data_IF_047940082764
#
_entry.id   IF_047940082764
#
_cell.length_a   1.000
_cell.length_b   1.000
_cell.length_c   1.000
_cell.angle_alpha   90.00
_cell.angle_beta   90.00
_cell.angle_gamma   90.00
#
_symmetry.space_group_name_H-M   'P 1'
#
loop_
_entity.id
_entity.type
_entity.pdbx_description
1 polymer ?
#
# COMPACT_ATOMS: atom_id res chain seq x y z
N UNK A 1 24.58 -14.46 -0.69
CA UNK A 1 23.52 -14.14 -1.48
C UNK A 1 22.80 -13.13 -1.00
N UNK A 2 22.81 -12.16 -2.06
CA UNK A 2 21.63 -10.57 -2.01
C UNK A 2 20.80 -10.89 -1.57
N UNK A 3 19.45 -10.72 -0.45
CA UNK A 3 18.60 -10.94 -0.17
C UNK A 3 17.51 -9.54 -1.19
N UNK A 4 17.64 -10.66 -2.27
CA UNK A 4 16.22 -9.64 -3.68
C UNK A 4 15.49 -8.40 -3.05
N UNK A 5 15.34 -7.47 -4.23
CA UNK A 5 14.28 -6.32 -3.90
C UNK A 5 13.18 -6.67 -4.03
N UNK A 6 12.29 -7.74 -3.45
CA UNK A 6 10.81 -8.31 -3.37
C UNK A 6 9.91 -7.45 -2.63
N UNK A 7 10.54 -7.19 -1.65
CA UNK A 7 9.50 -6.39 -0.97
C UNK A 7 9.00 -4.83 -1.48
N UNK A 8 8.12 -3.65 -0.32
CA UNK A 8 7.90 -2.64 -1.17
C UNK A 8 8.93 -1.55 -0.97
N UNK A 9 9.18 -0.07 -1.87
CA UNK A 9 10.27 1.06 -1.71
C UNK A 9 8.88 1.98 -1.64
N UNK A 10 8.97 3.07 -0.76
CA UNK A 10 8.38 3.78 -0.03
C UNK A 10 9.34 5.33 -0.60
N UNK A 11 8.58 6.16 -1.50
CA UNK A 11 9.46 7.54 -1.40
C UNK A 11 8.40 8.52 -1.42
N UNK A 12 8.95 9.63 -0.61
CA UNK A 12 8.49 11.09 -0.64
C UNK A 12 9.41 11.88 -1.17
N UNK A 13 8.62 12.81 -2.15
CA UNK A 13 9.54 13.76 -2.91
C UNK A 13 10.92 13.13 -3.78
N UNK A 14 11.03 12.02 -3.80
CA UNK A 14 12.36 11.17 -4.27
C UNK A 14 12.97 11.18 -3.10
N UNK A 15 13.14 11.31 -1.73
CA UNK A 15 13.92 10.44 -0.68
C UNK A 15 12.82 9.44 -0.05
N UNK A 16 13.46 8.16 0.01
CA UNK A 16 13.26 6.98 0.41
C UNK A 16 12.91 7.18 2.07
N UNK A 17 11.46 6.26 2.29
CA UNK A 17 11.30 6.31 3.64
C UNK A 17 10.98 5.24 3.80
N UNK A 18 12.08 4.20 4.47
CA UNK A 18 12.17 3.11 4.96
C UNK A 18 11.14 2.94 6.51
N UNK A 19 10.60 3.74 7.26
CA UNK A 19 9.70 3.95 8.17
C UNK A 19 8.21 4.05 7.79
N UNK A 20 8.13 3.61 6.44
CA UNK A 20 6.90 3.23 5.54
C UNK A 20 7.27 2.00 5.07
N UNK A 21 8.10 1.02 4.90
CA UNK A 21 8.48 -0.35 4.98
C UNK A 21 7.61 -0.90 5.47
N UNK A 22 6.92 -1.82 4.98
CA UNK A 22 6.50 -3.07 5.92
C UNK A 22 6.19 -2.81 7.70
N UNK A 23 4.97 -1.58 7.36
CA UNK A 23 4.46 -1.19 8.46
C UNK A 23 2.65 -0.98 8.62
N UNK A 24 2.58 -1.24 9.51
CA UNK A 24 0.81 -0.99 9.47
C UNK A 24 0.26 0.69 9.21
N UNK A 25 -0.91 0.30 8.60
CA UNK A 25 -1.56 1.98 8.15
C UNK A 25 -1.55 2.90 9.28
N UNK A 26 -1.89 2.14 10.22
CA UNK A 26 -1.95 3.32 11.35
C UNK A 26 -0.71 3.62 12.16
N UNK A 27 0.11 2.79 12.25
CA UNK A 27 0.75 2.96 13.26
C UNK A 27 2.58 2.89 12.21
N UNK A 28 2.96 3.59 12.18
CA UNK A 28 4.19 4.26 11.99
C UNK A 28 5.31 3.84 13.19
N UNK A 29 5.44 3.71 14.57
CA UNK A 29 5.86 3.32 15.36
C UNK A 29 6.37 2.16 15.47
N UNK A 30 5.70 1.80 14.88
CA UNK A 30 6.49 0.01 14.63
C UNK A 30 7.28 0.02 13.98
N UNK A 31 7.75 1.37 13.12
CA UNK A 31 8.78 1.33 12.30
C UNK A 31 10.31 1.72 12.99
N UNK A 32 10.36 1.78 14.49
CA UNK A 32 11.21 1.71 14.82
C UNK A 32 11.79 0.28 15.34
N UNK A 33 11.27 -0.44 14.86
CA UNK A 33 11.78 -1.98 14.69
C UNK A 33 11.93 -2.24 13.48
N UNK A 34 13.20 -3.55 13.84
CA UNK A 34 13.38 -4.29 12.27
C UNK A 34 12.41 -4.91 11.57
N UNK A 35 12.57 -5.03 10.19
CA UNK A 35 11.57 -5.28 9.48
C UNK A 35 11.39 -6.28 9.66
N UNK A 36 11.48 -7.67 10.01
CA UNK A 36 11.88 -9.05 10.58
C UNK A 36 10.74 -9.20 11.93
N UNK A 37 11.22 -8.26 12.58
CA UNK A 37 9.83 -8.53 13.65
C UNK A 37 9.24 -7.62 13.38
N UNK A 38 8.57 -6.98 12.58
CA UNK A 38 7.32 -6.08 11.63
C UNK A 38 6.49 -7.29 11.24
N UNK A 39 7.41 -8.12 10.35
CA UNK A 39 6.62 -9.13 9.64
C UNK A 39 5.94 -10.50 10.69
N UNK A 40 6.76 -10.45 11.85
CA UNK A 40 6.36 -11.49 12.98
C UNK A 40 5.21 -11.11 13.78
N UNK A 41 5.47 -9.91 13.98
CA UNK A 41 4.26 -8.66 14.63
C UNK A 41 2.91 -9.05 14.00
N UNK A 42 3.06 -8.87 12.68
CA UNK A 42 2.08 -9.37 11.96
C UNK A 42 1.55 -9.98 11.87
N UNK A 43 2.24 -11.43 11.24
CA UNK A 43 1.41 -12.59 11.66
C UNK A 43 0.92 -13.22 12.61
N UNK A 44 1.36 -12.89 14.14
CA UNK A 44 0.43 -12.44 15.10
C UNK A 44 -0.43 -12.07 15.59
N UNK A 45 -0.76 -10.71 15.18
CA UNK A 45 -2.38 -9.89 14.83
C UNK A 45 -3.06 -10.59 14.00
N UNK A 46 -2.27 -11.34 12.62
CA UNK A 46 -3.35 -12.06 11.55
C UNK A 46 -3.95 -13.14 12.49
N UNK A 47 -3.30 -13.86 13.58
CA UNK A 47 -3.94 -14.84 14.42
C UNK A 47 -4.89 -14.41 15.24
N UNK A 48 -4.62 -13.36 15.74
CA UNK A 48 -5.34 -12.64 16.31
C UNK A 48 -7.32 -12.28 16.12
N UNK A 49 -7.03 -11.72 15.17
CA UNK A 49 -8.49 -11.56 14.42
C UNK A 49 -8.72 -9.83 14.00
N UNK A 50 -7.23 -9.08 13.81
CA UNK A 50 -7.03 -7.77 14.36
C UNK A 50 -7.93 -7.15 12.52
N UNK A 51 -8.34 -5.89 12.81
CA UNK A 51 -8.67 -5.40 11.23
C UNK A 51 -7.85 -5.05 10.23
N UNK A 52 -8.45 -5.10 9.31
CA UNK A 52 -7.16 -4.97 8.03
C UNK A 52 -5.94 -4.22 8.61
N UNK A 53 -6.53 -2.86 8.75
CA UNK A 53 -5.65 -1.74 8.72
C UNK A 53 -4.67 -1.83 9.56
N UNK A 54 -4.82 -2.55 10.27
CA UNK A 54 -3.84 -3.10 11.88
C UNK A 54 -2.63 -3.88 11.17
N UNK A 55 -2.98 -4.53 9.98
CA UNK A 55 -1.88 -5.20 9.22
C UNK A 55 -0.82 -4.65 8.77
N UNK A 56 0.50 -5.08 8.86
CA UNK A 56 1.47 -4.19 7.89
C UNK A 56 1.21 -4.75 6.81
N UNK A 57 1.53 -3.71 5.61
CA UNK A 57 1.21 -3.30 4.05
C UNK A 57 2.61 -3.46 3.94
N UNK A 58 3.24 -3.63 2.58
CA UNK A 58 4.92 -3.04 2.42
C UNK A 58 4.80 -2.09 2.25
N UNK A 59 4.07 -1.38 1.76
CA UNK A 59 4.56 0.00 1.69
C UNK A 59 2.82 1.14 2.08
N UNK A 60 3.59 2.18 3.16
CA UNK A 60 2.18 3.33 3.19
C UNK A 60 2.44 4.71 2.79
N UNK A 61 2.05 5.11 1.83
CA UNK A 61 1.78 6.49 1.35
C UNK A 61 0.99 7.23 2.36
N UNK A 62 1.80 8.38 2.70
CA UNK A 62 0.73 9.28 3.41
C UNK A 62 0.78 9.30 4.58
N UNK A 63 1.55 10.59 5.08
CA UNK A 63 1.17 10.92 6.74
C UNK A 63 0.41 11.36 7.48
N UNK A 64 -0.41 11.96 6.81
CA UNK A 64 -1.84 12.51 6.87
C UNK A 64 -3.21 12.05 7.20
N UNK A 65 -4.47 12.85 7.49
CA UNK A 65 -5.46 11.83 7.68
C UNK A 65 -6.08 10.65 6.00
N UNK A 66 -5.49 10.93 4.94
CA UNK A 66 -5.36 9.75 3.95
C UNK A 66 -4.04 9.32 3.69
N UNK A 67 -4.05 8.11 3.53
CA UNK A 67 -2.82 7.34 3.54
C UNK A 67 -3.32 6.29 2.11
N UNK A 68 -2.22 5.60 2.08
CA UNK A 68 -2.33 4.68 0.73
C UNK A 68 -1.52 3.23 0.76
N UNK A 69 -2.42 2.18 1.66
CA UNK A 69 -1.71 0.32 2.10
C UNK A 69 -1.65 0.26 0.89
N UNK A 70 -0.15 -0.30 0.63
CA UNK A 70 0.19 -0.90 -1.12
C UNK A 70 0.12 -2.53 -0.37
N UNK A 71 -0.56 -3.55 -0.16
CA UNK A 71 -0.25 -4.44 0.15
C UNK A 71 -0.30 -5.85 -0.92
N UNK A 72 0.57 -6.56 -0.76
CA UNK A 72 1.04 -7.47 -1.76
C UNK A 72 0.22 -7.75 -2.95
N UNK A 73 1.26 -7.52 -3.94
CA UNK A 73 0.59 -8.05 -5.32
C UNK A 73 -0.98 -7.98 -6.08
N UNK A 74 -1.44 -6.54 -6.69
CA UNK A 74 -2.69 -5.82 -6.71
C UNK A 74 -2.86 -4.19 -6.54
N UNK A 75 -3.99 -4.47 -6.48
CA UNK A 75 -5.12 -2.83 -6.20
C UNK A 75 -4.34 -2.26 -4.74
N UNK A 76 -3.93 -1.00 -4.55
CA UNK A 76 -3.41 -0.37 -3.46
C UNK A 76 -4.93 -0.15 -2.78
N UNK A 77 -5.38 0.00 -1.49
CA UNK A 77 -6.16 0.44 -0.37
C UNK A 77 -6.16 1.70 0.25
N UNK A 78 -6.86 2.51 -0.44
CA UNK A 78 -7.12 4.16 0.25
C UNK A 78 -7.82 4.11 1.38
N UNK A 79 -7.05 4.62 2.85
CA UNK A 79 -7.71 4.92 3.98
C UNK A 79 -7.68 6.42 4.24
N UNK A 80 -8.69 6.89 4.98
CA UNK A 80 -9.26 8.31 5.65
C UNK A 80 -9.25 8.21 7.10
N UNK A 81 -8.95 8.55 7.64
CA UNK A 81 -9.01 9.09 8.85
C UNK A 81 -9.58 10.79 9.21
N UNK A 82 -10.99 10.59 9.16
CA UNK A 82 -12.12 12.06 9.47
C UNK A 82 -11.56 12.38 11.01
N UNK A 83 -11.03 13.14 11.28
CA UNK A 83 -10.92 13.87 13.04
C UNK A 83 -11.59 13.74 13.82
N UNK A 84 -10.69 13.04 15.27
CA UNK A 84 -11.74 12.43 16.02
C UNK A 84 -11.82 10.93 16.21
N UNK A 85 -11.60 10.47 14.69
CA UNK A 85 -12.01 9.05 14.77
C UNK A 85 -11.03 7.92 15.26
N UNK A 86 -11.54 6.50 15.94
CA UNK A 86 -10.22 5.60 16.13
C UNK A 86 -10.11 4.73 14.97
N UNK A 87 -11.22 4.78 13.78
CA UNK A 87 -11.02 3.50 12.45
C UNK A 87 -11.18 4.96 11.45
N UNK A 88 -10.41 4.48 10.12
CA UNK A 88 -10.33 4.73 8.81
C UNK A 88 -11.80 4.50 8.24
N UNK A 89 -11.77 4.91 7.61
CA UNK A 89 -12.92 5.02 6.09
C UNK A 89 -11.77 4.15 4.85
N UNK A 90 -12.36 2.78 4.98
CA UNK A 90 -11.55 2.31 3.58
C UNK A 90 -12.14 2.64 2.35
N UNK A 91 -11.20 2.90 1.11
CA UNK A 91 -12.19 2.68 0.12
C UNK A 91 -11.30 1.02 -0.81
N UNK A 92 -11.80 0.53 -1.19
CA UNK A 92 -11.28 -0.92 -2.27
C UNK A 92 -11.47 -0.40 -3.41
N UNK A 93 -11.04 -1.73 -4.26
CA UNK A 93 -11.53 -1.46 -5.91
C UNK A 93 -12.74 -0.91 -6.24
N UNK A 94 -13.43 -2.27 -5.50
CA UNK A 94 -14.92 -2.31 -5.44
C UNK A 94 -15.63 -0.69 -5.62
N UNK A 95 -15.26 -0.24 -4.42
CA UNK A 95 -15.61 1.44 -3.79
C UNK A 95 -15.28 2.08 -5.09
N UNK A 96 -13.89 2.39 -5.50
CA UNK A 96 -13.42 3.25 -6.54
C UNK A 96 -14.07 2.76 -7.46
N UNK A 97 -14.49 1.65 -8.30
CA UNK A 97 -14.59 1.51 -9.70
C UNK A 97 -15.90 2.16 -9.88
N UNK A 98 -17.01 1.39 -8.74
CA UNK A 98 -18.69 2.30 -8.60
C UNK A 98 -18.16 3.38 -9.01
N UNK A 99 -17.65 4.46 -7.94
CA UNK A 99 -17.36 6.04 -7.87
C UNK A 99 -16.98 5.86 -9.16
N UNK A 100 -16.35 5.36 -10.12
CA UNK A 100 -15.20 6.31 -11.18
C UNK A 100 -16.00 5.39 -12.49
N UNK A 101 -17.18 4.32 -12.55
CA UNK A 101 -18.05 3.32 -13.35
C UNK A 101 -16.80 3.21 -13.94
N UNK A 102 -15.56 2.52 -13.72
CA UNK A 102 -14.69 1.34 -14.11
C UNK A 102 -15.56 0.36 -14.73
N UNK A 103 -15.12 -0.18 -16.03
CA UNK A 103 -15.68 -1.53 -16.24
C UNK A 103 -14.63 -2.51 -16.99
N UNK A 104 -13.47 -2.32 -16.53
CA UNK A 104 -12.39 -2.79 -16.58
C UNK A 104 -11.74 -3.88 -15.57
N UNK A 105 -13.06 -4.91 -14.90
CA UNK A 105 -12.99 -5.42 -13.37
C UNK A 105 -13.18 -7.13 -13.60
N UNK A 106 -12.52 -7.71 -12.97
CA UNK A 106 -13.37 -9.08 -12.31
C UNK A 106 -14.50 -9.06 -11.78
N UNK A 107 -15.00 -10.01 -11.95
CA UNK A 107 -16.16 -9.94 -10.56
C UNK A 107 -16.37 -11.78 -10.35
N UNK A 108 -16.50 -11.50 -9.19
CA UNK A 108 -16.02 -13.05 -8.23
C UNK A 108 -17.27 -12.51 -7.11
N UNK A 109 -18.69 -13.33 -6.98
CA UNK A 109 -19.82 -13.22 -6.37
C UNK A 109 -20.11 -11.43 -6.80
N UNK A 110 -20.54 -10.81 -5.91
CA UNK A 110 -20.92 -9.21 -5.75
C UNK A 110 -20.10 -8.11 -5.43
N UNK A 111 -18.67 -8.96 -5.89
CA UNK A 111 -17.53 -7.63 -5.29
C UNK A 111 -16.89 -8.05 -7.02
N UNK A 112 -16.31 -6.29 -7.24
CA UNK A 112 -15.00 -6.51 -8.03
C UNK A 112 -13.68 -6.09 -7.41
N UNK A 113 -12.93 -6.85 -8.30
CA UNK A 113 -11.38 -6.23 -8.27
C UNK A 113 -10.87 -6.32 -9.53
N UNK A 114 -9.50 -5.23 -9.66
CA UNK A 114 -8.92 -5.16 -10.45
C UNK A 114 -8.38 -6.33 -11.21
N UNK A 115 -8.14 -6.42 -11.97
CA UNK A 115 -7.06 -7.28 -13.14
C UNK A 115 -5.75 -7.39 -12.85
N UNK A 116 -5.03 -8.22 -12.60
CA UNK A 116 -3.63 -7.88 -12.67
C UNK A 116 -2.68 -6.85 -13.20
N UNK A 117 -3.21 -6.40 -14.13
CA UNK A 117 -3.11 -5.60 -15.69
C UNK A 117 -3.87 -4.41 -15.44
N UNK A 118 -3.31 -3.23 -14.56
CA UNK A 118 -4.47 -1.95 -14.33
C UNK A 118 -3.20 -1.10 -14.71
N UNK A 119 -3.70 0.19 -14.80
CA UNK A 119 -3.80 1.83 -14.73
C UNK A 119 -4.78 2.88 -15.01
N UNK A 120 -4.48 3.13 -13.71
CA UNK A 120 -5.74 3.94 -13.20
C UNK A 120 -5.11 5.25 -12.60
N UNK A 121 -5.33 6.79 -13.46
CA UNK A 121 -5.35 7.93 -12.72
C UNK A 121 -6.66 8.35 -12.04
N UNK A 122 -6.57 9.21 -11.10
CA UNK A 122 -8.01 9.33 -10.67
C UNK A 122 -7.74 10.23 -9.41
N UNK A 123 -8.62 11.45 -9.30
CA UNK A 123 -9.01 12.33 -8.15
C UNK A 123 -9.71 11.99 -6.76
N UNK A 124 -9.49 12.13 -5.78
CA UNK A 124 -9.98 11.71 -4.58
C UNK A 124 -9.61 12.30 -2.92
N UNK A 125 -9.98 13.06 -2.23
CA UNK A 125 -9.86 13.51 -0.60
C UNK A 125 -9.24 14.61 -1.00
N UNK A 126 -8.59 15.33 -2.24
CA UNK A 126 -8.38 16.58 -2.56
C UNK A 126 -6.50 15.91 -3.20
N UNK A 127 -6.65 14.74 -3.45
CA UNK A 127 -5.40 14.14 -3.39
C UNK A 127 -5.40 13.32 -5.27
N UNK A 128 -4.06 13.71 -5.90
CA UNK A 128 -4.42 13.12 -7.42
C UNK A 128 -3.42 11.59 -7.23
N UNK A 129 -3.89 10.79 -7.33
CA UNK A 129 -3.19 9.24 -7.82
C UNK A 129 -3.44 8.76 -8.80
N UNK A 130 -2.32 7.51 -9.22
CA UNK A 130 -1.78 6.83 -10.22
C UNK A 130 -1.78 5.86 -9.45
N UNK A 131 -2.62 4.09 -10.12
CA UNK A 131 -2.47 3.01 -9.42
C UNK A 131 -2.44 2.13 -10.34
N UNK A 132 -0.70 1.04 -10.88
CA UNK A 132 -0.83 0.51 -12.06
C UNK A 132 -0.22 -1.07 -11.40
N UNK A 133 -0.55 -1.92 -12.33
CA UNK A 133 0.26 -3.04 -12.64
C UNK A 133 0.06 -3.23 -13.83
N UNK A 134 1.38 -4.59 -14.19
CA UNK A 134 1.81 -5.05 -15.04
C UNK A 134 2.51 -6.44 -14.49
N UNK A 135 1.15 -7.27 -15.25
CA UNK A 135 1.86 -8.57 -15.22
C UNK A 135 2.59 -9.47 -16.03
N UNK A 136 2.94 -8.32 -17.44
CA UNK A 136 3.75 -9.35 -18.61
C UNK A 136 5.67 -9.11 -18.60
N UNK A 137 6.26 -8.74 -17.38
CA UNK A 137 7.52 -9.27 -17.03
C UNK A 137 8.40 -7.78 -16.36
N UNK A 138 7.95 -6.69 -16.14
CA UNK A 138 8.78 -5.66 -15.57
C UNK A 138 9.06 -6.01 -13.96
N UNK A 139 10.00 -6.08 -13.33
CA UNK A 139 9.85 -5.48 -11.53
C UNK A 139 10.28 -4.03 -11.71
N UNK A 140 9.66 -3.31 -10.92
CA UNK A 140 8.72 -3.79 -9.71
C UNK A 140 7.16 -4.25 -10.59
N UNK A 141 6.60 -4.88 -10.24
CA UNK A 141 5.24 -5.24 -11.08
C UNK A 141 3.91 -4.44 -10.64
N UNK A 142 4.04 -3.77 -9.72
CA UNK A 142 2.82 -2.90 -8.94
C UNK A 142 3.31 -1.68 -8.27
N UNK A 143 2.60 -0.55 -9.26
CA UNK A 143 2.94 0.73 -7.99
C UNK A 143 2.07 1.69 -8.11
N UNK A 144 2.10 2.91 -7.32
CA UNK A 144 0.88 3.74 -6.78
C UNK A 144 1.92 4.76 -6.72
N UNK A 145 1.17 5.66 -6.91
CA UNK A 145 1.32 7.15 -6.73
C UNK A 145 0.64 8.30 -5.76
N UNK A 146 1.02 8.89 -5.11
CA UNK A 146 -0.51 9.95 -4.43
C UNK A 146 0.48 11.56 -4.81
N UNK A 147 -0.22 12.33 -5.23
CA UNK A 147 0.32 13.56 -4.92
C UNK A 147 -0.60 15.07 -4.73
N UNK A 148 0.04 16.17 -4.46
CA UNK A 148 -0.89 17.11 -3.82
C UNK A 148 -0.01 18.30 -3.40
N UNK A 149 -0.06 19.64 -4.21
CA UNK A 149 0.14 20.62 -3.75
C UNK A 149 1.95 20.48 -3.61
N UNK A 150 2.67 19.77 -4.76
CA UNK A 150 4.23 19.71 -4.67
C UNK A 150 4.48 18.57 -3.76
N UNK A 151 3.99 17.54 -2.92
CA UNK A 151 4.09 16.91 -2.40
C UNK A 151 3.82 15.31 -3.13
N UNK A 152 4.75 14.77 -3.14
CA UNK A 152 4.74 13.48 -3.93
C UNK A 152 5.20 11.58 -3.42
N UNK A 153 4.14 11.32 -3.22
CA UNK A 153 4.79 9.82 -2.67
C UNK A 153 4.62 9.11 -3.87
N UNK A 154 5.45 7.79 -4.01
CA UNK A 154 6.11 6.77 -4.61
C UNK A 154 5.84 5.54 -3.59
N UNK A 155 5.07 4.19 -4.31
CA UNK A 155 5.23 2.86 -3.95
C UNK A 155 5.62 2.51 -4.82
N UNK A 156 6.38 1.83 -4.83
CA UNK A 156 6.65 0.14 -5.50
C UNK A 156 6.50 -0.89 -5.41
N UNK A 157 6.09 -2.08 -5.43
CA UNK A 157 5.95 -3.40 -4.45
C UNK A 157 5.83 -4.80 -5.86
N UNK A 158 6.01 -5.29 -4.57
CA UNK A 158 5.86 -6.92 -5.61
C UNK A 158 5.42 -7.76 -4.39
N UNK A 159 5.19 -9.25 -4.69
CA UNK A 159 4.61 -10.46 -3.80
C UNK A 159 5.07 -10.89 -3.14
N UNK A 160 6.50 -10.24 -3.17
CA UNK A 160 7.36 -10.82 -1.14
C UNK A 160 7.39 -10.02 -0.57
N UNK A 161 7.95 -9.87 1.03
CA UNK A 161 7.75 -9.39 1.68
C UNK A 161 9.98 -8.81 1.58
N UNK A 162 10.07 -7.83 2.38
CA UNK A 162 11.25 -7.46 2.95
C UNK A 162 12.28 -6.81 2.11
N UNK A 163 11.87 -5.58 1.84
CA UNK A 163 12.49 -4.43 1.26
C UNK A 163 13.27 -3.98 2.80
N UNK A 164 14.64 -4.19 2.30
CA UNK A 164 16.21 -3.40 3.19
C UNK A 164 16.38 -5.15 4.25
N UNK A 165 16.68 -5.77 3.88
CA UNK A 165 17.30 -6.76 4.52
C UNK A 165 18.42 -5.92 4.19
N UNK A 166 18.76 -5.07 4.44
CA UNK A 166 20.51 -4.27 4.82
C UNK A 166 21.30 -5.39 5.23
N UNK A 167 22.28 -6.06 5.11
CA UNK A 167 23.34 -7.06 5.56
C UNK A 167 23.39 -6.53 6.87
N UNK A 168 22.84 -7.56 7.70
CA UNK A 168 23.31 -7.89 9.04
C UNK A 168 24.97 -8.00 9.09
N UNK A 169 26.16 -7.42 8.98
CA UNK A 169 27.14 -7.85 9.33
C UNK A 169 27.48 -7.98 10.44
#
# INVERSE_FOLDING_TARGET
MAYNDYGAFVYLNGERRKDKEDVGVYDTDEASQPTGLRVFANLMKLDGGGEWFELSHHGVMGDGSVRVGCYKQGWPEIYEWEDGKDKPIRYTFDDLSRKFGWDDYVEYGDKRYAADEYDKEFDLLGWHFRFWGDNCGGTPKYGATMSRDGETWDCSYDYMYGAGFDDIY
#
